data_IF_394304439077
#
_entry.id   IF_394304439077
#
_cell.length_a   1.000
_cell.length_b   1.000
_cell.length_c   1.000
_cell.angle_alpha   90.00
_cell.angle_beta   90.00
_cell.angle_gamma   90.00
#
_symmetry.space_group_name_H-M   'P 1'
#
loop_
_entity.id
_entity.type
_entity.pdbx_description
1 polymer ?
#
# COMPACT_ATOMS: atom_id res chain seq x y z
N UNK A 1 -12.10 5.39 2.24
CA UNK A 1 -10.64 4.35 2.53
C UNK A 1 -9.58 4.95 2.26
N UNK A 2 -8.50 5.09 3.16
CA UNK A 2 -7.57 5.61 3.25
C UNK A 2 -6.57 4.54 2.55
N UNK A 3 -5.59 5.18 1.31
CA UNK A 3 -4.90 4.06 0.75
C UNK A 3 -3.95 4.05 1.79
N UNK A 4 -3.67 2.37 2.37
CA UNK A 4 -2.70 1.69 2.87
C UNK A 4 -1.46 2.53 2.05
N UNK A 5 -0.87 3.09 2.42
CA UNK A 5 0.62 3.06 1.63
C UNK A 5 1.35 1.74 2.43
N UNK A 6 0.43 0.40 1.94
CA UNK A 6 1.21 -0.53 1.61
C UNK A 6 3.36 0.12 1.56
N UNK A 7 3.93 -0.19 2.57
CA UNK A 7 5.17 -0.49 2.79
C UNK A 7 5.38 -1.72 1.94
N UNK A 8 5.40 -2.02 0.58
CA UNK A 8 5.41 -3.19 -0.25
C UNK A 8 7.30 -3.27 0.48
N UNK A 9 7.50 -3.81 1.96
CA UNK A 9 8.44 -4.73 1.49
C UNK A 9 8.50 -5.75 0.88
N UNK A 10 8.77 -5.37 -0.14
CA UNK A 10 9.19 -6.11 -1.57
C UNK A 10 10.08 -7.51 -0.70
N UNK A 11 9.09 -8.43 -0.48
CA UNK A 11 10.03 -9.48 0.25
C UNK A 11 10.86 -10.17 -0.50
N UNK A 12 12.36 -9.68 -0.72
CA UNK A 12 13.38 -10.68 -1.10
C UNK A 12 13.37 -11.78 -0.84
N UNK A 13 12.42 -12.88 -1.23
CA UNK A 13 12.91 -13.99 -0.45
C UNK A 13 14.71 -14.25 -0.12
N UNK A 14 14.56 -14.40 0.87
CA UNK A 14 16.47 -14.54 1.46
C UNK A 14 16.16 -15.89 1.67
N UNK A 15 16.98 -16.29 1.12
CA UNK A 15 17.44 -18.19 1.69
C UNK A 15 17.64 -17.97 3.30
N UNK A 16 16.84 -19.22 3.39
CA UNK A 16 16.37 -19.85 5.10
C UNK A 16 17.28 -19.19 6.40
N UNK A 17 17.33 -17.39 6.50
CA UNK A 17 17.94 -17.22 7.09
C UNK A 17 16.86 -16.35 8.10
N UNK A 18 16.84 -16.27 9.45
CA UNK A 18 15.94 -15.33 10.52
C UNK A 18 16.66 -13.81 10.38
N UNK A 19 15.19 -13.07 9.80
CA UNK A 19 15.64 -11.56 9.67
C UNK A 19 16.62 -11.12 10.98
N UNK A 20 17.94 -10.61 10.56
CA UNK A 20 19.21 -10.17 12.10
C UNK A 20 18.23 -9.38 13.19
N UNK A 21 18.92 -9.19 14.28
CA UNK A 21 18.41 -7.96 15.29
C UNK A 21 18.24 -6.32 14.96
N UNK A 22 17.55 -5.94 14.69
CA UNK A 22 16.87 -4.62 14.41
C UNK A 22 16.11 -3.64 15.21
N UNK A 23 16.19 -2.63 15.31
CA UNK A 23 15.91 -1.33 15.82
C UNK A 23 15.40 -0.33 14.62
N UNK A 24 14.49 -0.24 14.55
CA UNK A 24 14.12 1.53 13.52
C UNK A 24 13.14 2.10 13.72
N UNK A 25 13.55 3.19 13.44
CA UNK A 25 12.91 4.64 13.72
C UNK A 25 12.29 5.25 12.71
N UNK A 26 10.87 5.55 12.07
CA UNK A 26 10.56 5.82 10.89
C UNK A 26 10.11 7.23 11.20
N UNK A 27 9.98 8.26 10.18
CA UNK A 27 9.13 9.42 9.88
C UNK A 27 8.78 9.40 8.20
N UNK A 28 7.55 9.20 8.29
CA UNK A 28 6.77 9.42 7.05
C UNK A 28 5.71 10.81 6.95
N UNK A 29 5.87 11.41 5.76
CA UNK A 29 4.97 12.52 5.46
C UNK A 29 4.65 12.37 3.93
N UNK A 30 3.31 12.27 3.92
CA UNK A 30 2.72 12.11 1.97
C UNK A 30 1.79 13.22 2.56
N UNK A 31 2.25 14.08 1.56
CA UNK A 31 1.04 15.34 0.90
C UNK A 31 1.02 15.88 -0.26
N UNK A 32 -0.66 15.75 -1.03
CA UNK A 32 -1.32 15.50 -2.16
C UNK A 32 -2.49 15.06 -2.28
N UNK A 33 -3.18 15.94 -3.52
CA UNK A 33 -4.83 15.97 -3.31
C UNK A 33 -5.51 16.45 -2.25
N UNK A 34 -5.08 17.19 -1.74
CA UNK A 34 -5.44 17.81 -0.54
C UNK A 34 -5.72 17.36 1.00
N UNK A 35 -5.11 15.83 0.93
CA UNK A 35 -4.78 14.70 2.24
C UNK A 35 -3.14 14.91 2.22
N UNK A 36 -3.02 15.27 3.78
CA UNK A 36 -1.60 15.64 4.90
C UNK A 36 -1.82 13.87 5.40
N UNK A 37 -1.06 13.35 5.14
CA UNK A 37 -0.44 11.85 6.23
C UNK A 37 0.83 12.47 7.05
N UNK A 38 1.00 12.45 8.23
CA UNK A 38 2.65 11.99 8.76
C UNK A 38 2.29 11.85 9.92
N UNK A 39 2.98 10.69 10.49
CA UNK A 39 3.51 10.13 11.85
C UNK A 39 4.82 9.28 11.50
N UNK A 40 5.14 8.94 13.11
CA UNK A 40 6.29 7.90 13.39
C UNK A 40 6.04 6.10 13.29
N UNK A 41 6.52 5.78 12.93
CA UNK A 41 6.66 4.33 13.08
C UNK A 41 7.94 3.86 14.15
N UNK A 42 7.94 2.56 14.71
CA UNK A 42 8.89 1.99 15.34
C UNK A 42 8.98 0.69 14.76
N UNK A 43 9.66 -0.53 14.85
CA UNK A 43 9.99 -1.54 14.50
C UNK A 43 11.18 -2.34 15.44
N UNK A 44 10.86 -3.06 16.44
CA UNK A 44 12.32 -4.25 17.30
C UNK A 44 11.48 -5.26 16.67
N UNK A 45 12.94 -6.09 16.19
CA UNK A 45 12.92 -7.54 16.06
C UNK A 45 14.61 -8.05 17.16
N UNK A 46 14.05 -9.20 17.36
CA UNK A 46 14.98 -9.76 18.49
C UNK A 46 14.80 -11.32 17.77
N UNK A 47 15.77 -12.01 17.72
CA UNK A 47 16.69 -13.44 17.87
C UNK A 47 16.53 -14.19 18.75
N UNK A 48 16.34 -15.58 18.96
CA UNK A 48 16.40 -16.07 19.97
C UNK A 48 16.97 -17.51 19.59
N UNK A 49 17.98 -18.17 19.93
CA UNK A 49 18.62 -19.62 19.97
C UNK A 49 19.04 -19.92 18.51
N UNK A 50 19.70 -18.46 17.48
CA UNK A 50 18.96 -18.70 15.79
C UNK A 50 18.35 -19.78 15.29
N UNK A 51 16.66 -19.91 15.50
CA UNK A 51 15.92 -20.42 15.66
C UNK A 51 14.73 -19.38 15.71
N UNK A 52 14.29 -19.02 16.02
CA UNK A 52 13.05 -18.25 16.65
C UNK A 52 13.65 -16.75 16.68
N UNK A 53 12.49 -15.68 16.21
CA UNK A 53 12.74 -14.07 16.00
C UNK A 53 11.33 -14.04 16.31
N UNK A 54 11.30 -12.81 16.52
CA UNK A 54 9.97 -11.96 17.72
C UNK A 54 9.84 -10.64 17.23
N UNK A 55 9.21 -9.84 16.36
CA UNK A 55 9.19 -8.61 16.60
C UNK A 55 7.98 -7.93 16.66
N UNK A 56 8.21 -6.76 17.06
CA UNK A 56 6.73 -6.10 17.11
C UNK A 56 7.31 -4.79 16.54
N UNK A 57 5.79 -3.85 16.09
CA UNK A 57 6.06 -2.71 15.13
C UNK A 57 4.68 -1.95 15.88
N UNK A 58 4.82 -0.40 15.92
CA UNK A 58 3.90 0.72 16.00
C UNK A 58 3.96 1.39 15.37
N UNK A 59 2.75 1.81 15.04
CA UNK A 59 2.52 2.53 13.64
C UNK A 59 1.18 3.81 14.02
N UNK A 60 1.71 5.47 13.44
CA UNK A 60 0.72 6.65 13.51
C UNK A 60 0.58 7.17 12.60
N UNK A 61 -0.35 7.67 12.26
CA UNK A 61 -0.93 8.71 10.70
C UNK A 61 -1.70 9.90 11.88
N UNK A 62 -1.33 10.54 11.69
CA UNK A 62 -2.28 11.79 11.74
C UNK A 62 -2.57 12.05 10.55
N UNK A 63 -3.76 12.52 10.39
CA UNK A 63 -4.67 12.08 8.64
C UNK A 63 -5.19 13.68 8.92
N UNK A 64 -4.56 14.76 8.16
CA UNK A 64 -5.60 16.01 7.91
C UNK A 64 -6.47 16.05 6.24
N UNK A 65 -7.50 15.78 6.28
CA UNK A 65 -7.68 15.75 4.73
C UNK A 65 -8.93 17.02 4.53
N UNK A 66 -8.86 17.39 3.36
CA UNK A 66 -9.33 18.49 2.61
C UNK A 66 -9.56 18.39 1.34
N UNK A 67 -9.62 16.66 0.69
CA UNK A 67 -9.44 16.15 -0.63
C UNK A 67 -10.67 16.69 -1.53
N UNK A 68 -11.12 16.71 -2.30
CA UNK A 68 -12.11 17.01 -3.67
C UNK A 68 -13.11 16.13 -3.27
N UNK A 69 -13.36 14.97 -2.73
CA UNK A 69 -14.30 14.16 -2.28
C UNK A 69 -15.00 15.10 -0.89
N UNK A 70 -14.19 15.23 0.00
CA UNK A 70 -14.45 15.45 1.30
C UNK A 70 -15.01 17.48 1.02
N UNK A 71 -14.48 18.20 0.43
CA UNK A 71 -14.69 19.16 -0.03
C UNK A 71 -15.93 19.64 -0.51
N UNK A 72 -16.44 18.33 -1.48
CA UNK A 72 -17.71 18.47 -2.09
C UNK A 72 -18.79 18.24 -1.46
N UNK A 73 -18.64 17.43 -0.54
CA UNK A 73 -19.89 16.49 0.61
C UNK A 73 -19.82 16.84 2.35
N UNK A 74 -18.48 16.90 2.55
CA UNK A 74 -18.11 17.80 3.55
C UNK A 74 -17.39 18.57 4.42
N UNK A 75 -17.04 19.29 5.65
CA UNK A 75 -15.76 19.72 6.28
C UNK A 75 -14.83 18.82 6.27
N UNK A 76 -13.59 19.99 5.64
CA UNK A 76 -12.05 19.17 6.30
C UNK A 76 -12.05 18.69 7.40
N UNK A 77 -11.35 17.71 8.01
CA UNK A 77 -11.15 16.91 9.25
C UNK A 77 -9.90 16.14 9.70
N UNK A 78 -9.80 16.20 10.70
CA UNK A 78 -8.28 15.45 10.89
C UNK A 78 -9.03 14.29 11.97
N UNK A 79 -7.91 13.17 11.33
CA UNK A 79 -8.21 11.89 12.35
C UNK A 79 -6.54 11.26 12.91
N UNK A 80 -6.71 10.33 13.63
CA UNK A 80 -5.49 9.75 14.06
C UNK A 80 -5.88 8.19 13.82
N UNK A 81 -4.56 7.23 12.87
CA UNK A 81 -4.70 6.01 13.02
C UNK A 81 -3.62 5.56 13.91
N UNK A 82 -4.28 4.42 14.42
CA UNK A 82 -2.85 3.83 15.56
C UNK A 82 -2.40 2.67 14.71
N UNK A 83 -1.62 1.86 14.71
CA UNK A 83 -1.59 0.48 14.41
C UNK A 83 -0.67 -0.24 15.46
N UNK A 84 -0.81 -1.24 15.83
CA UNK A 84 0.24 -2.48 16.42
C UNK A 84 0.52 -3.53 15.76
N UNK A 85 1.13 -4.20 15.64
CA UNK A 85 1.95 -5.89 15.41
C UNK A 85 2.48 -6.18 16.09
N UNK A 86 2.51 -7.69 16.12
CA UNK A 86 3.41 -8.48 17.06
C UNK A 86 3.38 -9.93 15.74
N UNK A 87 4.89 -9.98 15.52
CA UNK A 87 5.18 -11.43 14.63
C UNK A 87 5.93 -12.11 15.62
N UNK A 88 5.92 -13.85 15.08
CA UNK A 88 6.87 -15.11 15.77
C UNK A 88 7.08 -15.51 14.39
N UNK A 89 8.69 -15.71 14.32
CA UNK A 89 9.50 -16.14 13.17
C UNK A 89 10.08 -17.70 13.64
N UNK A 90 9.81 -18.79 12.70
CA UNK A 90 10.51 -19.75 13.28
C UNK A 90 11.23 -20.59 12.17
N UNK A 91 12.66 -20.84 12.23
CA UNK A 91 13.45 -21.15 11.24
C UNK A 91 13.70 -23.06 11.71
N UNK A 92 13.24 -24.12 10.80
CA UNK A 92 13.60 -25.20 10.71
C UNK A 92 13.99 -25.31 9.51
N UNK A 93 15.56 -25.93 9.45
CA UNK A 93 16.42 -26.70 8.39
C UNK A 93 16.47 -24.81 7.49
N UNK A 94 15.99 -25.79 6.06
CA UNK A 94 15.57 -24.80 5.31
C UNK A 94 13.97 -23.81 5.25
N UNK A 95 13.22 -24.20 6.09
CA UNK A 95 11.64 -23.50 6.02
C UNK A 95 11.94 -22.69 7.26
N UNK A 96 11.25 -21.54 6.93
CA UNK A 96 10.73 -20.52 7.76
C UNK A 96 9.17 -20.36 7.92
N UNK A 97 8.89 -20.35 8.67
CA UNK A 97 7.61 -20.33 9.18
C UNK A 97 7.12 -18.84 9.94
N UNK A 98 6.41 -18.14 9.21
CA UNK A 98 6.04 -16.82 10.23
C UNK A 98 4.62 -16.66 10.57
N UNK A 99 4.19 -16.02 11.66
CA UNK A 99 2.31 -15.98 11.92
C UNK A 99 2.83 -14.62 13.00
N UNK A 100 1.64 -14.03 12.25
CA UNK A 100 1.74 -12.50 13.22
C UNK A 100 0.12 -12.12 12.93
N UNK A 101 0.07 -11.24 14.06
CA UNK A 101 -1.29 -10.26 14.34
C UNK A 101 -1.17 -8.68 14.27
N UNK A 102 -2.08 -7.78 13.71
CA UNK A 102 -2.11 -6.49 13.92
C UNK A 102 -3.27 -5.92 13.73
N UNK A 103 -3.15 -5.49 14.85
CA UNK A 103 -4.42 -4.43 15.28
C UNK A 103 -4.54 -2.73 14.88
N UNK A 104 -5.33 -2.20 13.83
CA UNK A 104 -5.14 -1.16 13.27
C UNK A 104 -6.43 -0.72 13.98
N UNK A 105 -6.73 0.94 14.59
CA UNK A 105 -7.61 1.35 15.12
C UNK A 105 -7.27 2.98 14.27
N UNK A 106 -8.87 3.47 13.95
CA UNK A 106 -9.02 5.14 13.82
C UNK A 106 -10.78 5.25 14.23
N UNK A 107 -10.98 6.21 14.53
CA UNK A 107 -12.46 6.81 15.34
C UNK A 107 -13.76 5.91 14.51
N UNK A 108 -13.74 5.60 13.44
CA UNK A 108 -14.60 4.79 12.68
C UNK A 108 -14.52 3.60 12.00
N UNK A 109 -12.95 2.99 12.50
CA UNK A 109 -13.03 1.94 11.56
C UNK A 109 -11.70 1.24 12.83
N UNK A 110 -11.81 -0.25 12.67
CA UNK A 110 -10.77 -0.79 13.43
C UNK A 110 -10.83 -1.97 12.68
N UNK A 111 -9.61 -2.34 12.34
CA UNK A 111 -8.98 -3.36 11.47
C UNK A 111 -8.44 -4.71 12.27
N UNK A 112 -8.68 -5.91 12.06
CA UNK A 112 -7.95 -6.86 12.73
C UNK A 112 -7.04 -8.15 11.96
N UNK A 113 -6.03 -8.12 12.22
CA UNK A 113 -5.68 -9.55 10.60
C UNK A 113 -4.61 -10.31 11.57
N UNK A 114 -5.20 -11.41 11.62
CA UNK A 114 -3.99 -12.65 11.96
C UNK A 114 -3.46 -12.99 10.07
N UNK A 115 -2.31 -13.26 10.69
CA UNK A 115 -1.38 -14.09 8.94
C UNK A 115 -0.15 -15.31 9.35
N UNK A 116 -0.19 -16.06 8.53
CA UNK A 116 0.46 -17.37 8.49
C UNK A 116 1.57 -17.27 7.25
N UNK A 117 2.88 -17.38 7.27
CA UNK A 117 3.36 -17.33 5.98
C UNK A 117 4.38 -18.66 6.31
N UNK A 118 4.68 -19.46 5.12
CA UNK A 118 6.05 -20.18 5.22
C UNK A 118 6.40 -19.91 4.00
N UNK A 119 8.03 -19.77 4.03
CA UNK A 119 9.18 -19.97 2.98
C UNK A 119 10.17 -21.21 2.78
N UNK A 120 10.09 -21.74 1.79
CA UNK A 120 11.15 -22.43 1.41
C UNK A 120 12.21 -22.66 0.89
N UNK A 121 13.49 -23.10 0.99
CA UNK A 121 14.59 -23.08 -0.04
C UNK A 121 14.37 -24.54 -0.19
N UNK A 122 14.99 -24.30 -1.71
CA UNK A 122 14.43 -25.67 -2.94
C UNK A 122 15.69 -25.77 -3.58
N UNK A 123 16.46 -26.84 -4.07
CA UNK A 123 17.09 -27.09 -5.00
C UNK A 123 19.00 -26.54 -4.82
N UNK A 124 18.99 -26.75 -3.91
CA UNK A 124 20.11 -26.47 -3.27
C UNK A 124 20.21 -24.89 -3.29
N UNK A 125 19.25 -24.14 -2.77
CA UNK A 125 19.11 -22.85 -2.31
C UNK A 125 18.96 -21.32 -3.73
N UNK A 126 18.88 -22.45 -4.83
CA UNK A 126 18.87 -21.87 -6.44
C UNK A 126 17.15 -21.40 -6.37
N UNK A 127 16.22 -21.97 -5.54
CA UNK A 127 15.30 -21.77 -5.87
C UNK A 127 14.28 -21.54 -4.02
N UNK A 128 13.23 -20.21 -3.84
CA UNK A 128 12.57 -20.24 -3.06
C UNK A 128 11.84 -20.26 -3.34
N UNK A 129 10.54 -20.86 -2.63
CA UNK A 129 8.65 -21.15 -2.57
C UNK A 129 8.47 -20.70 -1.36
N UNK A 130 7.38 -19.68 -1.43
CA UNK A 130 6.60 -19.32 -0.78
C UNK A 130 5.00 -18.87 -0.93
N UNK A 131 4.56 -19.36 0.39
CA UNK A 131 2.86 -18.94 0.40
C UNK A 131 3.01 -18.50 1.66
N UNK A 132 1.52 -17.49 1.33
CA UNK A 132 0.96 -16.52 2.67
C UNK A 132 -0.63 -16.61 2.59
N UNK A 133 -0.99 -16.71 3.64
CA UNK A 133 -2.12 -16.37 4.14
C UNK A 133 -2.97 -14.95 5.19
N UNK A 134 -3.93 -13.99 4.82
CA UNK A 134 -4.25 -13.40 5.98
C UNK A 134 -6.06 -13.84 5.91
N UNK A 135 -5.78 -13.36 7.43
CA UNK A 135 -7.26 -13.06 7.38
C UNK A 135 -7.50 -11.65 8.18
N UNK A 136 -8.72 -10.90 7.93
CA UNK A 136 -9.22 -9.53 8.48
C UNK A 136 -10.06 -9.85 8.54
N UNK A 137 -10.42 -9.14 10.15
CA UNK A 137 -11.96 -9.04 10.85
C UNK A 137 -12.18 -7.57 10.68
N UNK A 138 -13.05 -6.99 10.35
CA UNK A 138 -12.82 -4.94 10.62
C UNK A 138 -13.75 -4.89 10.52
N UNK A 139 -14.47 -4.06 11.73
CA UNK A 139 -15.79 -3.08 12.36
C UNK A 139 -15.61 -1.92 11.34
N UNK A 140 -16.65 -1.99 10.27
CA UNK A 140 -17.02 -0.22 10.16
C UNK A 140 -17.91 0.41 10.74
N UNK A 141 -17.88 1.81 11.29
CA UNK A 141 -18.77 2.68 12.08
C UNK A 141 -18.59 3.73 11.35
N UNK A 142 -19.51 4.90 11.96
CA UNK A 142 -19.83 6.03 11.04
C UNK A 142 -20.05 7.00 12.27
N UNK A 143 -19.05 7.85 12.45
CA UNK A 143 -18.86 9.28 12.73
C UNK A 143 -20.09 9.97 13.21
N UNK A 144 -21.06 10.40 14.43
CA UNK A 144 -21.88 10.93 14.71
C UNK A 144 -23.40 9.72 14.32
N UNK A 145 -23.61 8.85 13.76
CA UNK A 145 -24.58 7.57 13.92
C UNK A 145 -23.95 6.67 14.75
N UNK A 146 -24.36 6.20 15.90
CA UNK A 146 -24.07 5.28 16.88
C UNK A 146 -24.70 4.61 16.31
N UNK A 147 -25.52 3.80 15.36
CA UNK A 147 -26.46 2.71 15.34
C UNK A 147 -25.73 2.46 14.26
N UNK A 148 -24.69 2.78 13.06
CA UNK A 148 -24.34 2.03 12.00
C UNK A 148 -22.74 1.60 12.52
N UNK A 149 -23.41 0.00 12.18
CA UNK A 149 -21.91 -0.79 12.66
C UNK A 149 -22.55 -1.81 12.03
N UNK A 150 -21.21 -2.20 10.68
CA UNK A 150 -21.14 -2.98 10.06
C UNK A 150 -19.99 -3.63 9.68
N UNK A 151 -19.72 -5.26 9.19
CA UNK A 151 -18.07 -5.60 9.23
C UNK A 151 -18.11 -6.17 7.68
N UNK A 152 -16.59 -6.06 7.32
CA UNK A 152 -16.04 -6.63 6.68
C UNK A 152 -14.29 -7.75 6.93
N UNK A 153 -15.08 -9.00 6.56
CA UNK A 153 -14.07 -9.90 5.97
C UNK A 153 -13.29 -10.08 5.23
N UNK A 154 -12.15 -10.11 4.85
CA UNK A 154 -10.90 -10.10 4.43
C UNK A 154 -9.86 -11.33 4.28
N UNK A 155 -9.69 -12.00 2.84
CA UNK A 155 -8.63 -13.37 3.08
C UNK A 155 -8.06 -12.77 1.73
N UNK A 156 -6.61 -13.16 2.10
CA UNK A 156 -5.60 -12.98 1.18
C UNK A 156 -4.41 -14.27 0.96
N UNK A 157 -4.20 -14.86 0.05
CA UNK A 157 -3.60 -15.67 -0.37
C UNK A 157 -2.03 -15.43 -1.45
N UNK A 158 -0.88 -15.82 -0.12
CA UNK A 158 -0.28 -15.21 -1.20
C UNK A 158 1.10 -16.62 -2.14
N UNK A 159 1.15 -16.78 -3.71
CA UNK A 159 2.03 -17.85 -3.83
C UNK A 159 3.65 -16.69 -4.26
N UNK A 160 4.79 -17.36 -3.88
CA UNK A 160 5.88 -16.36 -4.38
C UNK A 160 6.99 -18.03 -4.67
N UNK A 161 7.81 -17.68 -5.88
CA UNK A 161 8.98 -18.70 -6.64
C UNK A 161 9.68 -17.37 -6.84
N UNK A 162 10.88 -17.28 -6.08
CA UNK A 162 12.05 -16.93 -6.72
C UNK A 162 12.82 -17.79 -7.25
N UNK A 163 13.95 -17.38 -8.23
CA UNK A 163 15.07 -18.12 -9.02
C UNK A 163 16.07 -17.25 -9.00
N UNK A 164 17.48 -18.20 -8.77
CA UNK A 164 18.46 -17.56 -9.29
C UNK A 164 19.20 -18.43 -10.40
N UNK A 165 18.85 -17.79 -11.57
CA UNK A 165 18.64 -17.83 -12.77
C UNK A 165 20.49 -17.91 -12.85
N UNK A 166 21.34 -17.00 -12.83
CA UNK A 166 22.68 -16.85 -12.59
C UNK A 166 23.44 -16.26 -12.04
N UNK A 167 24.84 -16.02 -11.63
CA UNK A 167 25.33 -15.04 -10.00
C UNK A 167 24.73 -13.86 -10.19
N UNK A 168 24.05 -13.96 -11.74
CA UNK A 168 23.94 -12.10 -11.52
C UNK A 168 22.78 -11.90 -11.92
N UNK A 169 21.59 -12.97 -12.06
CA UNK A 169 20.27 -12.66 -12.63
C UNK A 169 19.17 -13.24 -11.55
N UNK A 170 18.69 -12.78 -10.57
CA UNK A 170 17.68 -13.10 -9.85
C UNK A 170 15.98 -12.91 -10.35
N UNK A 171 15.46 -13.76 -10.72
CA UNK A 171 14.09 -13.77 -10.79
C UNK A 171 12.54 -14.12 -10.33
N UNK A 172 11.68 -13.69 -10.33
CA UNK A 172 10.41 -13.85 -9.68
C UNK A 172 9.31 -13.67 -10.05
N UNK A 173 8.30 -14.68 -9.68
CA UNK A 173 6.87 -14.92 -9.66
C UNK A 173 5.93 -14.61 -8.70
N UNK A 174 4.99 -14.01 -8.89
CA UNK A 174 4.28 -14.20 -7.47
C UNK A 174 2.94 -13.79 -7.63
N UNK A 175 1.71 -14.68 -7.32
CA UNK A 175 0.22 -14.74 -7.68
C UNK A 175 -0.43 -14.40 -6.41
N UNK A 176 -1.67 -13.56 -6.21
CA UNK A 176 -2.43 -13.08 -5.08
C UNK A 176 -3.54 -13.26 -5.33
N UNK A 177 -4.45 -13.60 -4.55
CA UNK A 177 -6.17 -13.48 -4.58
C UNK A 177 -6.11 -13.01 -3.15
N UNK A 178 -7.24 -11.69 -3.47
CA UNK A 178 -7.71 -11.19 -2.29
C UNK A 178 -9.10 -11.13 -2.41
N UNK A 179 -10.12 -11.67 -1.31
CA UNK A 179 -11.56 -11.81 -1.43
C UNK A 179 -11.94 -10.89 0.29
N UNK A 180 -12.63 -10.23 -0.91
CA UNK A 180 -13.09 -9.46 0.37
C UNK A 180 -15.09 -9.29 0.57
N UNK A 181 -15.56 -9.74 1.92
CA UNK A 181 -17.18 -9.82 1.98
C UNK A 181 -17.34 -9.07 3.20
N UNK A 182 -18.45 -8.20 2.93
CA UNK A 182 -19.61 -7.19 3.89
C UNK A 182 -19.69 -6.18 3.40
N UNK A 183 -19.37 -4.94 4.39
CA UNK A 183 -19.52 -3.38 3.79
C UNK A 183 -17.84 -3.28 3.48
N UNK A 184 -17.73 -2.95 1.70
CA UNK A 184 -17.41 -2.41 1.33
C UNK A 184 -16.83 -1.25 0.95
N UNK A 185 -18.45 0.13 1.26
CA UNK A 185 -18.37 1.31 0.93
C UNK A 185 -17.46 2.21 1.80
N UNK A 186 -17.70 3.71 1.76
CA UNK A 186 -17.29 4.26 2.40
C UNK A 186 -18.37 5.22 2.89
N UNK A 187 -18.60 4.75 4.41
CA UNK A 187 -20.53 5.53 4.81
C UNK A 187 -20.23 7.26 4.52
N UNK A 188 -19.18 7.86 4.02
CA UNK A 188 -19.46 9.23 4.09
C UNK A 188 -19.37 9.90 2.18
N UNK A 189 -19.10 8.49 1.25
CA UNK A 189 -19.22 9.31 0.06
C UNK A 189 -20.50 9.35 -1.01
N UNK A 190 -20.62 9.90 -1.89
CA UNK A 190 -21.97 10.19 -2.33
C UNK A 190 -21.66 10.16 -3.96
N UNK A 191 -22.22 9.42 -4.82
CA UNK A 191 -22.50 10.24 -5.95
C UNK A 191 -23.41 11.28 -6.34
N UNK A 192 -23.14 11.31 -7.62
CA UNK A 192 -23.73 12.82 -8.29
C UNK A 192 -24.91 12.36 -9.40
N UNK A 193 -25.85 13.01 -9.45
CA UNK A 193 -26.84 12.43 -10.67
C UNK A 193 -27.27 13.48 -10.93
N UNK A 194 -27.78 13.72 -12.46
CA UNK A 194 -28.71 14.98 -13.17
C UNK A 194 -29.80 15.10 -12.25
N UNK A 195 -29.96 16.12 -12.28
CA UNK A 195 -31.11 16.61 -11.16
C UNK A 195 -31.61 17.99 -11.78
N UNK A 196 -32.76 18.20 -12.81
CA UNK A 196 -33.27 19.65 -13.32
C UNK A 196 -34.23 20.20 -12.28
N UNK A 197 -34.49 19.67 -10.93
CA UNK A 197 -34.89 20.69 -9.60
C UNK A 197 -34.23 20.95 -9.20
N UNK A 198 -32.89 20.80 -8.97
CA UNK A 198 -31.53 21.07 -7.85
C UNK A 198 -31.24 22.60 -9.10
N UNK A 199 -31.11 23.56 -8.04
CA UNK A 199 -30.20 24.81 -8.64
C UNK A 199 -29.06 24.69 -9.60
N UNK A 200 -28.02 23.71 -8.89
CA UNK A 200 -26.93 23.37 -9.57
C UNK A 200 -27.03 22.15 -10.94
N UNK A 201 -28.28 21.86 -10.89
CA UNK A 201 -28.46 20.65 -11.95
C UNK A 201 -28.27 19.79 -11.51
N UNK A 202 -27.78 19.57 -10.63
CA UNK A 202 -27.51 17.75 -10.19
C UNK A 202 -27.60 17.87 -8.47
N UNK A 203 -28.09 16.50 -8.10
CA UNK A 203 -27.98 16.47 -6.29
C UNK A 203 -27.09 14.67 -6.45
N UNK A 204 -26.73 14.84 -5.12
CA UNK A 204 -26.40 13.81 -4.55
C UNK A 204 -27.13 12.60 -3.63
N UNK A 205 -26.69 11.31 -3.59
CA UNK A 205 -27.16 10.58 -2.65
C UNK A 205 -25.84 9.53 -2.29
N UNK A 206 -26.27 8.42 -1.35
CA UNK A 206 -25.15 7.63 -0.72
C UNK A 206 -24.49 6.89 -2.16
N UNK A 207 -23.13 6.08 -1.69
CA UNK A 207 -22.73 5.45 -2.50
C UNK A 207 -23.50 3.95 -2.51
N UNK A 208 -23.24 2.73 -3.09
CA UNK A 208 -23.45 1.66 -3.04
C UNK A 208 -22.74 0.58 -3.63
N UNK A 209 -21.95 -0.13 -2.95
CA UNK A 209 -21.25 -1.13 -3.93
C UNK A 209 -21.67 -2.47 -3.84
N UNK A 210 -20.97 -3.49 -4.77
CA UNK A 210 -21.31 -4.82 -3.93
C UNK A 210 -20.53 -5.35 -2.65
N UNK A 211 -21.20 -6.31 -1.81
CA UNK A 211 -20.62 -7.14 -1.10
C UNK A 211 -20.08 -7.96 -0.73
N UNK A 212 -19.12 -8.30 -2.19
CA UNK A 212 -18.02 -8.98 -1.96
C UNK A 212 -17.17 -8.56 -3.44
N UNK A 213 -15.96 -9.03 -3.56
CA UNK A 213 -14.61 -8.45 -4.09
C UNK A 213 -13.87 -9.97 -3.78
N UNK A 214 -13.60 -9.52 -5.69
CA UNK A 214 -12.14 -11.17 -5.57
C UNK A 214 -11.27 -10.35 -6.64
N UNK A 215 -10.37 -10.36 -6.19
CA UNK A 215 -9.29 -9.64 -6.96
C UNK A 215 -8.09 -10.87 -7.69
N UNK A 216 -7.27 -10.88 -8.06
CA UNK A 216 -6.40 -11.44 -8.63
C UNK A 216 -5.34 -10.42 -8.90
N UNK A 217 -3.79 -11.01 -8.86
CA UNK A 217 -2.91 -10.17 -9.63
C UNK A 217 -1.88 -11.02 -9.43
N UNK A 218 -0.92 -11.12 -11.08
CA UNK A 218 0.25 -11.56 -11.02
C UNK A 218 1.26 -10.47 -11.19
N UNK A 219 2.16 -11.03 -10.50
CA UNK A 219 3.71 -10.34 -10.85
C UNK A 219 4.61 -10.75 -11.24
N UNK A 220 5.62 -10.37 -12.12
CA UNK A 220 7.14 -11.13 -12.05
C UNK A 220 8.17 -9.67 -12.29
N UNK A 221 9.15 -9.97 -11.49
CA UNK A 221 9.75 -9.42 -11.23
C UNK A 221 11.78 -9.66 -11.64
N UNK A 222 12.87 -8.75 -12.08
CA UNK A 222 13.93 -9.12 -12.08
C UNK A 222 14.97 -8.53 -11.33
N UNK A 223 15.96 -9.24 -10.87
CA UNK A 223 17.02 -8.34 -10.38
C UNK A 223 18.63 -8.37 -10.96
N UNK A 224 18.93 -7.46 -11.41
CA UNK A 224 20.31 -8.06 -11.93
C UNK A 224 21.49 -6.76 -11.49
N UNK A 225 22.51 -8.01 -10.98
CA UNK A 225 23.56 -7.01 -10.70
C UNK A 225 24.95 -6.84 -11.63
N UNK A 226 24.91 -5.72 -11.35
CA UNK A 226 25.79 -4.36 -12.39
C UNK A 226 27.79 -4.73 -11.56
N UNK A 227 28.57 -4.65 -12.72
CA UNK A 227 29.55 -3.86 -12.04
C UNK A 227 29.24 -3.17 -10.41
N UNK A 228 30.73 -2.56 -9.64
CA UNK A 228 30.69 -1.83 -9.18
C UNK A 228 29.49 -1.93 -7.72
N UNK A 229 29.18 -3.38 -7.88
CA UNK A 229 28.14 -3.72 -6.40
C UNK A 229 26.55 -2.84 -7.19
N UNK A 230 26.34 -2.52 -7.84
CA UNK A 230 25.04 -1.85 -8.59
C UNK A 230 24.73 -2.87 -8.98
N UNK A 231 22.99 -2.63 -8.89
CA UNK A 231 21.75 -3.27 -9.64
C UNK A 231 20.98 -2.39 -10.22
N UNK A 232 20.19 -3.00 -11.17
CA UNK A 232 19.18 -2.83 -11.83
C UNK A 232 18.14 -3.71 -11.17
N UNK A 233 16.59 -3.15 -11.07
CA UNK A 233 15.73 -4.00 -10.63
C UNK A 233 14.75 -3.45 -11.18
N UNK A 234 13.24 -4.84 -11.99
CA UNK A 234 12.00 -3.75 -12.45
C UNK A 234 10.71 -4.81 -11.97
N UNK A 235 9.79 -4.88 -12.09
CA UNK A 235 9.09 -5.31 -12.18
C UNK A 235 7.79 -5.15 -12.96
N UNK A 236 6.63 -5.95 -12.88
CA UNK A 236 5.69 -5.91 -14.24
C UNK A 236 4.28 -6.58 -13.18
N UNK A 237 3.14 -6.18 -12.75
CA UNK A 237 2.32 -6.67 -12.40
C UNK A 237 0.87 -6.45 -13.02
N UNK A 238 -0.08 -7.24 -13.45
CA UNK A 238 -1.51 -7.13 -13.80
C UNK A 238 -2.39 -7.49 -12.57
N UNK A 239 -3.25 -6.71 -12.69
CA UNK A 239 -4.09 -6.90 -11.39
C UNK A 239 -5.58 -6.84 -12.47
N UNK A 240 -6.88 -7.90 -12.04
CA UNK A 240 -8.00 -7.55 -12.20
C UNK A 240 -8.74 -8.48 -11.42
N UNK A 241 -10.12 -7.78 -10.90
CA UNK A 241 -11.28 -8.49 -10.00
C UNK A 241 -12.43 -8.49 -10.60
N UNK A 242 -13.63 -8.68 -9.35
CA UNK A 242 -14.98 -8.75 -10.11
C UNK A 242 -15.57 -7.32 -9.98
N UNK A 243 -15.23 -6.57 -10.03
CA UNK A 243 -15.47 -5.52 -9.88
C UNK A 243 -15.58 -4.62 -11.41
N UNK A 244 -14.81 -5.23 -12.13
CA UNK A 244 -14.08 -4.80 -13.65
C UNK A 244 -13.23 -3.92 -13.77
N UNK A 245 -12.25 -3.84 -12.72
CA UNK A 245 -11.04 -3.24 -13.12
C UNK A 245 -9.91 -3.67 -13.30
N UNK A 246 -9.40 -3.42 -14.29
CA UNK A 246 -8.19 -4.31 -15.05
C UNK A 246 -7.00 -3.02 -14.17
N UNK A 247 -5.66 -3.38 -14.43
CA UNK A 247 -4.57 -2.73 -13.43
C UNK A 247 -3.45 -3.14 -14.26
N UNK A 248 -2.65 -2.26 -14.36
CA UNK A 248 -0.51 -2.62 -14.86
C UNK A 248 -0.27 -1.52 -13.73
N UNK A 249 0.54 -2.70 -13.33
CA UNK A 249 2.01 -1.21 -13.27
C UNK A 249 3.37 -1.97 -13.43
N UNK A 250 3.90 -1.19 -13.55
CA UNK A 250 5.36 -1.57 -14.35
C UNK A 250 6.56 -0.79 -13.33
N UNK A 251 7.52 -1.21 -13.51
CA UNK A 251 8.67 -0.04 -12.27
C UNK A 251 10.45 -0.70 -12.88
N UNK A 252 10.88 0.40 -12.64
CA UNK A 252 12.26 0.07 -12.77
C UNK A 252 12.97 0.94 -11.88
N UNK A 253 13.98 0.33 -10.93
CA UNK A 253 14.59 0.50 -10.16
C UNK A 253 16.67 0.53 -10.27
N UNK A 254 17.23 1.75 -9.89
CA UNK A 254 18.73 1.37 -9.68
C UNK A 254 18.91 1.54 -8.04
N UNK A 255 20.01 0.71 -8.16
CA UNK A 255 20.67 1.13 -6.65
C UNK A 255 22.18 0.97 -7.08
N UNK A 256 22.94 1.71 -6.31
CA UNK A 256 24.61 2.06 -6.44
C UNK A 256 24.95 2.39 -5.36
N UNK A 257 25.63 1.76 -4.62
CA UNK A 257 26.63 1.83 -3.32
C UNK A 257 28.03 2.63 -3.78
N UNK A 258 27.86 3.63 -2.83
CA UNK A 258 29.25 4.95 -3.50
C UNK A 258 29.98 4.81 -2.35
N UNK A 259 31.03 4.81 -2.77
CA UNK A 259 32.21 4.51 -1.74
C UNK A 259 32.16 3.10 -0.19
N UNK A 260 32.48 3.37 0.59
CA UNK A 260 32.12 2.58 1.68
C UNK A 260 30.70 2.83 2.33
N UNK A 261 30.41 3.99 2.57
CA UNK A 261 29.09 4.62 3.76
C UNK A 261 27.81 4.74 2.72
N UNK A 262 28.25 5.18 1.67
CA UNK A 262 26.71 5.79 0.97
C UNK A 262 26.15 4.81 -0.48
N UNK A 263 24.40 4.65 -0.16
CA UNK A 263 24.29 3.88 -1.15
C UNK A 263 23.03 5.15 -1.49
N UNK A 264 22.92 4.86 -2.81
CA UNK A 264 22.01 5.97 -3.53
C UNK A 264 21.18 5.15 -4.21
N UNK A 265 20.03 5.55 -4.48
CA UNK A 265 18.40 4.53 -5.54
C UNK A 265 17.60 5.83 -6.00
N UNK A 266 17.42 5.10 -7.13
CA UNK A 266 16.19 5.89 -8.00
C UNK A 266 15.77 4.75 -8.48
N UNK A 267 13.86 5.36 -8.66
CA UNK A 267 13.23 4.40 -9.57
C UNK A 267 12.18 5.50 -10.33
N UNK A 268 11.75 4.34 -11.17
CA UNK A 268 10.22 5.07 -11.93
C UNK A 268 9.59 3.54 -11.94
N UNK A 269 8.05 4.33 -11.50
CA UNK A 269 7.13 3.92 -11.38
C UNK A 269 5.46 4.24 -12.22
N UNK A 270 5.39 3.45 -13.26
CA UNK A 270 3.88 3.54 -14.26
C UNK A 270 3.12 2.90 -13.23
N UNK A 271 1.55 3.47 -13.14
CA UNK A 271 0.29 2.76 -12.84
C UNK A 271 -0.83 3.20 -13.74
N UNK A 272 -1.93 2.08 -14.04
CA UNK A 272 -2.78 2.07 -15.06
C UNK A 272 -3.70 1.64 -14.53
N UNK A 273 -5.01 1.97 -14.14
CA UNK A 273 -6.12 1.32 -14.23
C UNK A 273 -7.52 1.62 -14.90
N UNK A 274 -8.36 0.81 -15.22
CA UNK A 274 -9.89 0.89 -16.03
C UNK A 274 -10.70 1.22 -14.36
N UNK A 275 -11.95 1.69 -14.83
CA UNK A 275 -12.60 2.38 -14.36
C UNK A 275 -13.78 0.82 -13.59
N UNK A 276 -14.34 0.91 -12.58
CA UNK A 276 -15.39 -0.56 -12.28
C UNK A 276 -16.26 -0.08 -12.61
N UNK A 277 -17.14 -1.28 -13.03
CA UNK A 277 -18.60 -1.38 -13.85
C UNK A 277 -19.20 -0.21 -13.44
N UNK A 278 -19.60 -0.26 -12.03
CA UNK A 278 -20.53 0.53 -11.31
C UNK A 278 -20.07 2.08 -11.08
N UNK A 279 -18.94 2.41 -11.89
CA UNK A 279 -18.15 3.43 -11.38
C UNK A 279 -18.89 4.77 -12.39
N UNK A 280 -19.49 5.46 -12.11
CA UNK A 280 -19.86 7.23 -12.96
C UNK A 280 -19.60 8.02 -12.32
N UNK A 281 -18.56 9.68 -12.88
CA UNK A 281 -18.44 10.84 -12.56
C UNK A 281 -19.99 11.63 -11.73
N UNK A 282 -20.69 11.37 -12.88
CA UNK A 282 -22.27 11.61 -13.37
C UNK A 282 -23.05 10.96 -13.44
N UNK A 283 -24.71 10.46 -12.54
CA UNK A 283 -25.16 9.63 -12.78
C UNK A 283 -26.70 10.11 -13.83
N UNK A 284 -27.19 9.80 -14.74
CA UNK A 284 -28.38 10.12 -15.29
C UNK A 284 -29.46 10.61 -14.50
N UNK A 285 -29.78 9.52 -13.61
CA UNK A 285 -30.52 10.09 -12.63
C UNK A 285 -30.18 9.21 -11.33
N UNK A 286 -31.03 9.68 -10.13
CA UNK A 286 -31.15 9.11 -8.57
C UNK A 286 -31.40 7.04 -9.47
N UNK A 287 -30.79 6.26 -8.35
CA UNK A 287 -30.90 4.90 -8.25
C UNK A 287 -30.77 4.50 -9.90
N UNK A 288 -29.89 5.15 -10.33
CA UNK A 288 -29.39 4.30 -12.24
C UNK A 288 -29.48 3.42 -12.59
N UNK A 289 -28.65 2.33 -11.64
CA UNK A 289 -28.17 0.93 -11.12
C UNK A 289 -28.24 0.69 -10.15
N UNK A 290 -28.23 -0.84 -9.82
CA UNK A 290 -28.27 -1.73 -8.80
C UNK A 290 -26.77 -0.97 -7.64
N UNK A 291 -26.22 -0.94 -7.98
CA UNK A 291 -24.27 -0.34 -7.51
C UNK A 291 -23.91 1.00 -8.00
N UNK A 292 -23.33 1.96 -7.11
CA UNK A 292 -23.09 3.21 -7.67
C UNK A 292 -22.00 3.55 -6.72
N UNK A 293 -20.96 4.38 -7.67
CA UNK A 293 -19.74 4.57 -7.04
C UNK A 293 -19.23 5.88 -8.00
N UNK A 294 -18.83 6.90 -7.47
CA UNK A 294 -18.00 7.97 -7.68
C UNK A 294 -16.45 8.48 -7.06
N UNK A 295 -16.39 7.02 -6.42
CA UNK A 295 -15.11 7.09 -5.77
C UNK A 295 -14.12 7.19 -6.99
N UNK A 296 -13.39 8.38 -6.90
CA UNK A 296 -12.16 8.54 -8.06
C UNK A 296 -11.43 7.05 -7.68
N UNK A 297 -10.99 6.59 -6.73
CA UNK A 297 -10.09 4.99 -6.43
C UNK A 297 -10.45 3.79 -7.34
N UNK A 298 -11.53 4.53 -7.94
CA UNK A 298 -13.02 3.72 -8.38
C UNK A 298 -12.90 3.78 -10.43
N UNK A 299 -12.29 5.02 -10.35
CA UNK A 299 -11.82 5.39 -11.59
C UNK A 299 -10.47 5.23 -12.68
N UNK A 300 -10.84 5.05 -13.65
CA UNK A 300 -9.69 5.41 -14.49
C UNK A 300 -8.96 6.59 -14.61
N UNK A 301 -7.70 6.13 -14.18
CA UNK A 301 -6.34 7.00 -14.45
C UNK A 301 -5.63 6.52 -14.42
N UNK A 302 -3.92 7.10 -14.59
CA UNK A 302 -2.84 6.93 -15.09
C UNK A 302 -2.35 7.32 -13.36
N UNK A 303 -0.90 7.46 -12.86
CA UNK A 303 -0.06 7.51 -12.38
C UNK A 303 1.15 7.26 -12.79
N UNK A 304 2.17 8.14 -12.18
CA UNK A 304 3.77 8.35 -12.52
C UNK A 304 4.38 8.71 -11.13
N UNK A 305 5.08 8.00 -10.51
CA UNK A 305 5.82 8.19 -9.80
C UNK A 305 7.51 8.29 -9.93
N UNK A 306 8.54 9.04 -9.46
CA UNK A 306 9.57 9.38 -9.23
C UNK A 306 10.72 9.40 -8.69
N UNK A 307 11.37 8.21 -7.66
CA UNK A 307 12.01 8.32 -6.62
C UNK A 307 13.15 8.10 -6.64
N UNK A 308 13.76 9.04 -5.41
CA UNK A 308 15.05 9.24 -5.05
C UNK A 308 15.29 8.94 -3.69
N UNK A 309 16.37 8.27 -3.63
CA UNK A 309 17.03 7.70 -1.86
C UNK A 309 18.18 7.77 -1.78
N UNK A 310 18.88 8.03 -0.90
CA UNK A 310 20.28 7.88 0.04
C UNK A 310 19.92 7.32 1.35
N UNK A 311 20.72 6.37 1.83
CA UNK A 311 21.35 5.62 2.56
C UNK A 311 22.51 6.19 2.98
N UNK A 312 23.06 6.78 4.10
CA UNK A 312 24.15 6.58 4.78
C UNK A 312 24.11 5.72 6.01
N UNK A 313 25.54 4.91 6.00
CA UNK A 313 25.87 4.18 7.16
C UNK A 313 26.72 5.05 8.35
N UNK A 314 26.38 4.75 9.41
CA UNK A 314 26.71 5.84 10.56
C UNK A 314 28.17 4.40 11.60
N UNK A 315 28.26 3.81 11.21
CA UNK A 315 29.28 2.06 11.62
C UNK A 315 30.63 3.12 12.05
N UNK A 316 30.98 3.93 12.45
CA UNK A 316 31.82 4.58 13.43
C UNK A 316 31.50 5.57 14.31
N UNK A 317 30.28 5.60 15.07
CA UNK A 317 29.83 6.84 15.84
C UNK A 317 29.99 5.95 17.43
N UNK A 318 30.78 5.15 17.25
CA UNK A 318 31.63 4.34 18.95
C UNK A 318 30.36 3.79 19.70
N UNK A 319 29.51 3.20 19.33
CA UNK A 319 28.45 2.73 19.97
C UNK A 319 28.90 1.20 19.77
N UNK A 320 29.59 0.75 20.64
CA UNK A 320 30.04 -0.51 20.72
C UNK A 320 29.04 -1.57 20.96
N UNK A 321 27.34 -1.35 20.80
CA UNK A 321 26.37 -2.50 21.08
C UNK A 321 25.85 -2.49 19.76
N UNK A 322 25.93 -1.52 18.71
CA UNK A 322 25.55 -1.44 17.92
C UNK A 322 26.16 -1.99 16.35
N UNK A 323 26.08 -3.33 15.73
CA UNK A 323 27.20 -3.61 14.54
C UNK A 323 27.01 -2.82 13.67
N UNK A 324 25.73 -2.14 13.47
CA UNK A 324 25.71 -1.30 12.16
C UNK A 324 24.94 -0.61 12.42
N UNK A 325 24.54 0.67 11.74
CA UNK A 325 23.49 1.83 11.81
C UNK A 325 23.57 2.38 11.06
N UNK A 326 21.94 3.21 10.02
CA UNK A 326 22.20 3.78 8.83
C UNK A 326 21.00 5.08 9.21
N UNK A 327 21.17 6.01 8.51
CA UNK A 327 20.12 6.92 8.63
C UNK A 327 19.57 6.48 6.93
N UNK A 328 18.66 6.61 6.68
CA UNK A 328 18.27 6.32 5.57
C UNK A 328 16.85 7.84 5.12
N UNK A 329 17.06 8.52 3.47
CA UNK A 329 16.12 9.40 3.20
C UNK A 329 15.79 8.92 2.10
N UNK A 330 13.94 9.19 2.06
CA UNK A 330 13.59 9.07 0.42
C UNK A 330 12.74 9.71 0.36
N UNK A 331 12.29 10.27 -0.84
CA UNK A 331 11.41 11.31 -1.57
C UNK A 331 11.10 10.55 -2.86
N UNK A 332 9.26 10.77 -2.92
CA UNK A 332 8.80 10.03 -4.20
C UNK A 332 8.23 11.23 -4.71
N UNK A 333 8.20 11.63 -5.96
CA UNK A 333 6.76 12.35 -6.74
C UNK A 333 5.88 11.62 -7.24
N UNK A 334 5.11 11.95 -7.39
CA UNK A 334 3.45 11.21 -7.65
C UNK A 334 3.11 12.00 -8.80
N UNK A 335 2.53 11.85 -9.72
CA UNK A 335 1.40 12.49 -10.36
C UNK A 335 0.57 11.87 -10.69
N UNK A 336 -0.82 12.42 -10.69
CA UNK A 336 -2.15 11.66 -10.81
C UNK A 336 -2.85 12.13 -12.04
N UNK A 337 -3.55 11.61 -13.08
CA UNK A 337 -4.05 12.01 -14.20
C UNK A 337 -5.69 11.15 -14.13
N UNK A 338 -6.78 11.68 -14.12
CA UNK A 338 -7.79 10.52 -14.40
C UNK A 338 -8.18 11.23 -15.59
N UNK A 339 -8.90 10.32 -15.99
CA UNK A 339 -9.82 10.07 -17.36
C UNK A 339 -10.96 10.92 -17.59
N UNK A 340 -11.77 10.37 -16.72
CA UNK A 340 -13.09 9.90 -16.08
C UNK A 340 -13.77 10.62 -14.57
N UNK A 341 -12.83 11.10 -14.06
CA UNK A 341 -13.28 11.70 -13.14
C UNK A 341 -12.83 13.40 -13.07
N UNK A 342 -14.09 14.20 -12.70
CA UNK A 342 -13.98 15.83 -12.81
C UNK A 342 -14.20 16.17 -11.37
N UNK A 343 -13.27 17.24 -11.72
CA UNK A 343 -13.37 18.93 -10.31
C UNK A 343 -14.48 19.29 -10.27
N UNK A 344 -15.33 19.23 -9.52
CA UNK A 344 -17.01 20.35 -9.93
C UNK A 344 -16.75 21.66 -8.97
N UNK A 345 -15.37 21.83 -8.42
CA UNK A 345 -14.80 23.10 -7.96
C UNK A 345 -14.72 23.70 -8.93
N UNK A 346 -14.07 23.03 -10.27
CA UNK A 346 -13.98 23.97 -11.26
C UNK A 346 -15.24 24.86 -12.15
N UNK A 347 -16.20 24.30 -11.25
CA UNK A 347 -17.79 25.24 -12.57
C UNK A 347 -18.10 24.56 -13.77
N UNK A 348 -18.89 24.99 -14.27
CA UNK A 348 -19.52 24.63 -15.39
C UNK A 348 -20.93 24.17 -15.72
N UNK A 349 -21.55 23.48 -16.50
CA UNK A 349 -22.49 23.02 -16.96
C UNK A 349 -22.18 20.97 -16.00
N UNK A 350 -23.17 20.58 -15.38
CA UNK A 350 -23.03 19.32 -14.63
C UNK A 350 -22.35 18.04 -15.85
N UNK A 351 -21.03 17.56 -15.47
CA UNK A 351 -20.62 16.57 -16.34
C UNK A 351 -19.64 17.35 -17.58
N UNK A 352 -19.28 18.56 -17.56
CA UNK A 352 -18.14 19.69 -18.38
C UNK A 352 -17.39 19.92 -17.29
N UNK A 353 -17.35 19.85 -16.47
CA UNK A 353 -15.87 20.42 -15.36
C UNK A 353 -14.43 20.13 -15.82
N UNK A 354 -13.56 20.26 -15.58
CA UNK A 354 -11.98 20.19 -16.10
C UNK A 354 -12.00 18.65 -15.04
N UNK A 355 -11.21 17.74 -16.01
CA UNK A 355 -10.85 16.50 -15.41
C UNK A 355 -9.79 16.77 -14.44
N UNK A 356 -10.16 15.95 -13.62
CA UNK A 356 -9.49 15.98 -11.89
C UNK A 356 -7.85 15.99 -12.36
N UNK A 357 -6.80 16.09 -11.35
CA UNK A 357 -5.10 15.70 -11.79
C UNK A 357 -4.39 16.16 -10.63
N UNK A 358 -3.57 15.85 -10.20
CA UNK A 358 -2.67 16.28 -8.82
C UNK A 358 -1.33 15.76 -8.72
N UNK A 359 -0.74 16.59 -8.02
CA UNK A 359 0.85 15.63 -7.25
C UNK A 359 0.68 15.57 -6.18
N UNK A 360 1.05 14.44 -5.62
CA UNK A 360 1.77 13.97 -4.29
C UNK A 360 3.53 14.17 -3.85
N UNK A 361 3.53 14.18 -2.99
CA UNK A 361 4.84 14.67 -2.22
C UNK A 361 5.16 13.36 -1.46
N UNK A 362 5.96 11.99 -1.43
CA UNK A 362 6.14 11.33 0.07
C UNK A 362 7.81 11.35 0.36
N UNK A 363 7.68 11.89 1.58
CA UNK A 363 9.26 12.17 2.68
C UNK A 363 9.16 10.94 3.84
N UNK A 364 10.28 10.25 3.62
CA UNK A 364 10.70 8.99 4.33
C UNK A 364 12.06 9.18 4.77
N UNK A 365 12.15 9.33 6.20
CA UNK A 365 13.26 9.33 7.15
C UNK A 365 13.15 8.39 7.98
N UNK A 366 14.61 7.44 7.57
CA UNK A 366 14.44 6.13 8.96
C UNK A 366 15.76 6.19 9.31
N UNK A 367 15.79 5.84 10.46
CA UNK A 367 17.26 5.49 11.35
C UNK A 367 17.37 3.92 11.63
N UNK A 368 18.28 3.05 11.31
CA UNK A 368 18.10 1.68 11.60
C UNK A 368 19.26 1.36 11.95
N UNK A 369 19.15 0.23 13.25
CA UNK A 369 20.46 -0.30 14.38
C UNK A 369 20.03 -1.85 14.53
N UNK A 370 21.31 -2.05 13.88
CA UNK A 370 21.58 -3.85 14.21
C UNK A 370 22.30 -3.94 15.44
N UNK A 371 21.95 -4.77 16.29
CA UNK A 371 22.61 -5.57 17.31
C UNK A 371 22.62 -6.87 17.84
#
# INVERSE_FOLDING_TARGET
ACAAIALLANGVAHAAVLPEDRADVLYHRYDGGGVTIDGPSVLLRKKFAEKYSVSANYYMDMVSSASIDVMTTASPYTEERTQGGLAFDLLQGKTQYSVSYTLSDESDYTANTASFDLTQDIFGDLATVSFGFSQGWDEVRKNGDNAFEETVDRRNYRFGLQLIVTPRLMTGLNYEVITDEGFLNNPYRSVRYLDETSARGFSFQPELYPHTRTSNAVSINARYFLPHRAAVHGEYRYFTDTWGIDANTASIGYTHPWGKRWIFEAGYRWYDQSAADFYSDLFPRADAQNFLARDKELSTFTSHMFSLGATYELASLGWDRLRRSTVNLFYDRINYQYDDFRDIRTGGAPGTEELYSFDADVFRLFISGWF
#
